data_IF_592216128148
#
_entry.id   IF_592216128148
#
_cell.length_a   1.000
_cell.length_b   1.000
_cell.length_c   1.000
_cell.angle_alpha   90.00
_cell.angle_beta   90.00
_cell.angle_gamma   90.00
#
_symmetry.space_group_name_H-M   'P 1'
#
loop_
_entity.id
_entity.type
_entity.pdbx_description
1 polymer ?
#
# COMPACT_ATOMS: atom_id res chain seq x y z
N UNK A 1 -23.39 8.15 10.14
CA UNK A 1 -24.50 7.58 9.23
C UNK A 1 -23.60 6.81 7.59
N UNK A 2 -22.90 7.45 7.13
CA UNK A 2 -22.24 6.64 5.63
C UNK A 2 -20.76 5.74 6.63
N UNK A 3 -20.38 6.64 7.66
CA UNK A 3 -18.68 5.59 8.22
C UNK A 3 -19.70 3.94 8.87
N UNK A 4 -20.52 4.19 9.21
CA UNK A 4 -21.09 2.93 9.53
C UNK A 4 -21.57 1.46 8.42
N UNK A 5 -21.79 2.60 7.06
CA UNK A 5 -22.01 1.70 6.41
C UNK A 5 -20.82 1.30 5.38
N UNK A 6 -19.91 2.15 5.23
CA UNK A 6 -18.71 1.62 4.83
C UNK A 6 -18.04 1.03 6.08
N UNK A 7 -18.00 0.89 7.29
CA UNK A 7 -17.83 -0.07 8.18
C UNK A 7 -18.19 -1.61 7.87
N UNK A 8 -19.69 -1.68 7.78
CA UNK A 8 -20.29 -2.97 7.41
C UNK A 8 -19.67 -3.50 6.20
N UNK A 9 -19.47 -2.76 5.04
CA UNK A 9 -19.07 -3.21 3.84
C UNK A 9 -17.45 -4.01 3.88
N UNK A 10 -16.82 -3.12 4.23
CA UNK A 10 -15.16 -2.97 4.12
C UNK A 10 -14.49 -3.55 6.03
N UNK A 11 -15.42 -3.90 6.64
CA UNK A 11 -15.06 -4.89 7.89
C UNK A 11 -14.04 -3.83 9.22
N UNK A 12 -13.76 -4.17 10.12
CA UNK A 12 -13.40 -3.73 10.99
C UNK A 12 -11.77 -4.52 11.25
N UNK A 13 -10.60 -3.60 11.64
CA UNK A 13 -9.14 -4.46 11.73
C UNK A 13 -9.15 -3.61 13.00
N UNK A 14 -8.27 -4.00 13.48
CA UNK A 14 -6.12 -3.37 14.43
C UNK A 14 -6.13 -2.57 13.08
N UNK A 15 -5.87 -0.86 14.03
CA UNK A 15 -4.75 0.07 13.39
C UNK A 15 -3.92 -0.57 12.98
N UNK A 16 -3.63 -0.22 12.39
CA UNK A 16 -1.75 0.28 11.85
C UNK A 16 -1.46 1.53 11.80
N UNK A 17 -0.34 1.92 12.71
CA UNK A 17 0.55 1.28 13.44
C UNK A 17 -0.06 0.43 14.79
N UNK A 18 -0.29 -0.69 15.77
CA UNK A 18 -1.34 -0.61 16.42
C UNK A 18 -1.22 0.11 17.82
N UNK A 19 -2.37 0.57 18.38
CA UNK A 19 -2.10 1.53 19.42
C UNK A 19 -3.21 1.08 20.49
N UNK A 20 -3.20 1.35 21.87
CA UNK A 20 -3.40 0.86 22.91
C UNK A 20 -4.52 2.27 23.98
N UNK A 21 -5.50 2.08 24.11
CA UNK A 21 -5.54 3.58 24.83
C UNK A 21 -6.71 3.20 26.46
N UNK A 22 -6.27 3.34 27.78
CA UNK A 22 -7.56 2.92 28.38
C UNK A 22 -8.42 3.12 28.70
N UNK A 23 -9.17 4.00 27.49
CA UNK A 23 -10.56 4.17 27.77
C UNK A 23 -11.33 2.84 26.23
N UNK A 24 -10.44 3.30 25.47
CA UNK A 24 -11.53 2.17 24.08
C UNK A 24 -10.53 0.96 24.39
N UNK A 25 -10.01 0.13 24.87
CA UNK A 25 -8.90 -0.56 24.69
C UNK A 25 -7.73 -0.76 23.46
N UNK A 26 -8.17 -1.15 22.07
CA UNK A 26 -7.55 -1.43 21.36
C UNK A 26 -7.91 -0.32 20.07
N UNK A 27 -6.75 0.31 19.20
CA UNK A 27 -7.58 1.55 18.28
C UNK A 27 -7.79 0.66 16.77
N UNK A 28 -9.37 0.90 16.70
CA UNK A 28 -9.88 -0.09 15.40
C UNK A 28 -9.88 0.79 14.26
N UNK A 29 -9.35 0.33 12.79
CA UNK A 29 -9.72 1.07 11.84
C UNK A 29 -10.70 0.33 11.08
N UNK A 30 -11.86 0.73 10.64
CA UNK A 30 -13.03 0.83 10.00
C UNK A 30 -13.16 1.10 9.00
N UNK A 31 -13.99 0.46 7.90
CA UNK A 31 -14.40 0.99 6.57
C UNK A 31 -13.12 1.02 5.68
N UNK A 32 -13.47 2.06 4.96
CA UNK A 32 -12.40 3.15 4.04
C UNK A 32 -10.88 3.32 4.90
N UNK A 33 -11.20 3.33 5.72
CA UNK A 33 -9.83 3.63 6.50
C UNK A 33 -8.95 2.48 6.91
N UNK A 34 -10.02 1.09 6.66
CA UNK A 34 -9.34 -0.69 6.79
C UNK A 34 -8.48 -1.31 5.78
N UNK A 35 -8.99 -0.46 4.45
CA UNK A 35 -8.65 -1.12 3.20
C UNK A 35 -7.48 0.43 2.96
N UNK A 36 -6.97 1.24 3.68
CA UNK A 36 -6.10 2.07 3.03
C UNK A 36 -4.90 1.13 4.27
N UNK A 37 -5.45 0.80 4.94
CA UNK A 37 -4.23 0.63 6.44
C UNK A 37 -4.00 -0.77 5.91
N UNK A 38 -4.79 -1.92 5.18
CA UNK A 38 -4.62 -3.21 4.77
C UNK A 38 -3.06 -3.09 3.38
N UNK A 39 -3.89 -1.53 2.67
CA UNK A 39 -2.46 -1.45 1.23
C UNK A 39 -1.84 -1.20 1.99
N UNK A 40 -1.40 -0.05 2.94
CA UNK A 40 -0.27 0.59 3.68
C UNK A 40 0.77 -0.91 4.17
N UNK A 41 0.09 -2.46 4.77
CA UNK A 41 0.64 -3.06 5.39
C UNK A 41 1.51 -3.84 4.17
N UNK A 42 0.53 -4.31 2.97
CA UNK A 42 0.65 -4.79 2.01
C UNK A 42 2.03 -4.28 1.40
N UNK A 43 2.31 -2.84 1.21
CA UNK A 43 3.41 -1.92 0.49
C UNK A 43 4.50 -2.55 1.41
N UNK A 44 4.52 -2.07 2.97
CA UNK A 44 5.64 -2.07 3.62
C UNK A 44 5.99 -3.68 4.20
N UNK A 45 5.44 -4.69 3.77
CA UNK A 45 5.95 -5.69 4.32
C UNK A 45 6.36 -6.41 2.79
N UNK A 46 7.74 -7.48 3.22
CA UNK A 46 8.93 -7.58 2.09
C UNK A 46 8.17 -9.14 1.92
N UNK A 47 8.07 -9.95 1.05
CA UNK A 47 7.94 -11.38 0.66
C UNK A 47 8.62 -12.46 1.86
N UNK A 48 8.15 -13.70 2.29
CA UNK A 48 8.60 -14.38 2.90
C UNK A 48 9.03 -13.99 4.76
N UNK A 49 8.44 -12.52 5.21
CA UNK A 49 8.63 -12.00 6.11
C UNK A 49 7.36 -12.85 7.40
N UNK A 50 6.23 -13.17 6.71
CA UNK A 50 4.97 -13.33 7.20
C UNK A 50 5.14 -15.25 7.61
N UNK A 51 5.34 -15.54 8.64
CA UNK A 51 5.06 -16.69 8.92
C UNK A 51 4.19 -17.20 8.41
N UNK A 52 3.85 -19.02 8.05
CA UNK A 52 2.87 -19.52 7.13
C UNK A 52 2.40 -18.83 6.04
N UNK A 53 2.98 -17.51 5.51
CA UNK A 53 2.41 -16.82 4.28
C UNK A 53 3.61 -15.61 3.58
N UNK A 54 4.57 -16.75 2.84
CA UNK A 54 5.64 -16.62 2.31
C UNK A 54 5.46 -15.83 1.00
N UNK A 55 4.31 -16.01 0.49
CA UNK A 55 4.42 -15.01 -0.78
C UNK A 55 3.36 -13.67 -0.50
N UNK A 56 3.12 -13.56 0.83
CA UNK A 56 2.07 -12.37 1.51
C UNK A 56 3.88 -10.91 1.39
N UNK A 57 3.45 -9.94 1.05
CA UNK A 57 4.13 -8.64 1.04
C UNK A 57 3.97 -8.33 -0.62
N UNK A 58 4.68 -6.86 -0.63
CA UNK A 58 4.70 -6.37 -2.01
C UNK A 58 6.24 -6.61 -2.53
N UNK A 59 6.62 -6.58 -1.55
CA UNK A 59 8.37 -6.49 -2.19
C UNK A 59 9.28 -5.61 -3.05
N UNK A 60 9.14 -4.69 -2.32
CA UNK A 60 9.56 -3.70 -3.40
C UNK A 60 11.27 -3.03 -2.90
N UNK A 61 11.80 -4.20 -1.97
CA UNK A 61 13.13 -3.96 -2.22
C UNK A 61 13.81 -4.79 -3.21
N UNK A 62 12.77 -5.65 -4.02
CA UNK A 62 14.05 -6.29 -4.57
C UNK A 62 14.38 -5.79 -5.88
N UNK A 63 13.64 -3.99 -5.97
CA UNK A 63 13.83 -3.10 -6.76
C UNK A 63 14.99 -2.43 -6.37
N UNK A 64 16.10 -2.79 -5.06
CA UNK A 64 17.02 -1.42 -4.58
C UNK A 64 17.96 -2.09 -5.40
N UNK A 65 19.03 -0.66 -5.62
CA UNK A 65 19.91 -0.92 -6.42
C UNK A 65 20.05 -0.69 -7.88
N UNK A 66 19.12 -1.43 -8.33
CA UNK A 66 18.58 -0.79 -9.50
C UNK A 66 18.94 0.48 -10.60
N UNK A 67 18.98 0.74 -11.86
CA UNK A 67 19.41 1.88 -12.90
C UNK A 67 17.61 2.09 -12.53
N UNK A 68 17.42 3.40 -12.53
CA UNK A 68 16.28 3.94 -12.58
C UNK A 68 16.02 4.22 -13.91
N UNK A 69 15.36 3.54 -14.65
CA UNK A 69 14.98 3.31 -16.30
C UNK A 69 13.38 3.51 -16.30
N UNK A 70 13.00 3.95 -17.67
CA UNK A 70 11.83 3.64 -17.76
C UNK A 70 10.71 2.56 -17.54
N UNK A 71 11.85 1.23 -17.93
CA UNK A 71 11.89 -0.09 -17.62
C UNK A 71 11.79 -0.60 -16.38
N UNK A 72 12.45 -0.31 -15.19
CA UNK A 72 11.95 0.08 -13.74
C UNK A 72 10.91 0.17 -13.49
N UNK A 73 10.48 1.13 -13.89
CA UNK A 73 9.44 1.77 -13.54
C UNK A 73 8.21 1.35 -14.32
N UNK A 74 8.49 0.40 -14.86
CA UNK A 74 6.98 -0.36 -16.03
C UNK A 74 7.32 -1.80 -14.87
N UNK A 75 7.98 -2.13 -14.63
CA UNK A 75 8.04 -3.51 -14.02
C UNK A 75 7.50 -2.97 -12.62
N UNK A 76 8.01 -2.11 -11.77
CA UNK A 76 7.41 -1.77 -10.38
C UNK A 76 5.98 -1.27 -10.42
N UNK A 77 5.09 -0.65 -11.71
CA UNK A 77 3.60 -0.36 -11.89
C UNK A 77 3.25 -1.89 -11.77
N UNK A 78 3.44 -2.81 -13.04
CA UNK A 78 3.13 -4.12 -12.93
C UNK A 78 3.03 -5.02 -12.03
N UNK A 79 4.20 -4.78 -10.95
CA UNK A 79 4.33 -5.89 -9.85
C UNK A 79 3.46 -5.03 -8.98
N UNK A 80 3.09 -3.89 -8.72
CA UNK A 80 2.19 -3.29 -7.56
C UNK A 80 0.85 -3.78 -7.51
N UNK A 81 0.68 -3.75 -9.03
CA UNK A 81 -0.98 -3.62 -9.59
C UNK A 81 -0.98 -5.56 -9.57
N UNK A 82 -0.41 -6.69 -9.80
CA UNK A 82 -0.53 -8.00 -9.13
C UNK A 82 -0.55 -8.14 -8.17
N UNK A 83 0.64 -6.87 -7.01
CA UNK A 83 0.21 -7.71 -5.46
C UNK A 83 -1.23 -7.02 -4.90
N UNK A 84 -1.65 -6.16 -5.33
CA UNK A 84 -2.80 -5.36 -5.08
C UNK A 84 -3.85 -6.40 -5.34
N UNK A 85 -4.01 -6.70 -6.45
CA UNK A 85 -4.86 -7.38 -6.76
C UNK A 85 -5.23 -8.89 -6.32
N UNK A 86 -3.62 -9.40 -5.93
CA UNK A 86 -3.55 -10.74 -4.94
C UNK A 86 -4.44 -10.81 -3.66
N UNK A 87 -3.93 -9.37 -3.46
CA UNK A 87 -3.71 -9.14 -2.20
C UNK A 87 -4.79 -8.09 -1.50
N UNK A 88 -5.23 -7.51 -1.82
CA UNK A 88 -6.44 -6.51 -1.38
C UNK A 88 -7.52 -6.37 -2.20
N UNK A 89 -8.54 -7.27 -2.86
CA UNK A 89 -9.52 -7.66 -3.54
C UNK A 89 -10.55 -6.68 -3.41
N UNK A 90 -10.45 -5.18 -1.89
CA UNK A 90 -11.16 -4.48 -1.54
C UNK A 90 -11.13 -2.65 -2.37
N UNK A 91 -10.09 -2.94 -2.70
CA UNK A 91 -9.01 -1.74 -3.39
C UNK A 91 -9.66 -2.36 -4.91
N UNK A 92 -9.58 -1.15 -6.14
CA UNK A 92 -9.65 -1.92 -7.28
C UNK A 92 -8.52 -0.27 -7.34
N UNK A 93 -7.44 -0.61 -8.62
CA UNK A 93 -6.69 0.25 -8.67
C UNK A 93 -6.77 1.01 -10.15
N UNK A 94 -6.93 2.27 -10.11
CA UNK A 94 -7.44 3.18 -11.54
C UNK A 94 -6.32 3.70 -11.89
N UNK A 95 -5.10 3.56 -11.42
CA UNK A 95 -3.90 4.68 -11.72
C UNK A 95 -2.86 3.94 -10.97
N UNK A 96 -1.25 3.91 -11.09
CA UNK A 96 -0.30 3.78 -10.67
C UNK A 96 0.64 4.57 -11.68
N UNK A 97 1.10 5.63 -10.40
CA UNK A 97 2.07 6.61 -11.04
C UNK A 97 3.61 6.35 -10.33
N UNK A 98 4.71 6.52 -11.51
CA UNK A 98 5.62 6.13 -10.77
C UNK A 98 6.74 6.92 -11.64
N UNK A 99 7.46 7.84 -10.64
CA UNK A 99 8.05 9.08 -11.31
C UNK A 99 9.31 9.58 -10.21
N UNK A 100 10.41 9.21 -10.99
CA UNK A 100 11.55 9.92 -10.30
C UNK A 100 11.93 11.39 -9.97
N UNK A 101 12.38 11.63 -8.56
CA UNK A 101 12.31 13.08 -8.00
C UNK A 101 13.36 13.88 -8.73
N UNK A 102 12.85 14.83 -9.28
CA UNK A 102 14.09 15.44 -9.96
C UNK A 102 14.69 16.14 -8.59
N UNK A 103 14.84 16.24 -7.34
CA UNK A 103 15.18 16.88 -6.06
C UNK A 103 16.06 15.82 -6.00
N UNK A 104 15.84 14.70 -5.89
CA UNK A 104 16.55 13.01 -5.23
C UNK A 104 16.54 12.25 -6.70
N UNK A 105 17.71 12.20 -6.81
CA UNK A 105 17.70 11.29 -8.63
C UNK A 105 17.40 10.04 -8.03
N UNK A 106 17.62 9.36 -7.15
CA UNK A 106 17.82 8.09 -6.36
C UNK A 106 16.83 7.51 -5.89
N UNK A 107 15.61 8.62 -6.23
CA UNK A 107 14.40 8.52 -5.63
C UNK A 107 13.29 8.43 -6.41
N UNK A 108 11.95 7.27 -6.22
CA UNK A 108 11.12 7.23 -7.16
C UNK A 108 9.90 7.52 -6.16
N UNK A 109 9.04 8.52 -6.43
CA UNK A 109 7.52 8.70 -6.17
C UNK A 109 6.59 7.82 -7.10
N UNK A 110 6.13 6.74 -5.64
CA UNK A 110 5.01 5.57 -6.16
C UNK A 110 3.99 6.51 -5.55
N UNK A 111 2.46 6.66 -6.52
CA UNK A 111 1.31 6.78 -6.36
C UNK A 111 0.57 6.00 -7.20
N UNK A 112 -0.64 5.04 -5.92
CA UNK A 112 -1.69 4.17 -6.06
C UNK A 112 -2.93 5.34 -5.95
N UNK A 113 -3.33 5.17 -7.17
CA UNK A 113 -4.80 5.90 -6.75
C UNK A 113 -5.73 4.36 -7.37
N UNK A 114 -6.87 4.08 -6.56
CA UNK A 114 -7.69 3.48 -6.33
C UNK A 114 -9.45 3.93 -6.17
N UNK A 115 -10.53 3.42 -6.17
CA UNK A 115 -11.56 3.14 -6.05
C UNK A 115 -11.76 1.81 -5.11
N UNK A 116 -12.76 2.37 -3.79
CA UNK A 116 -13.28 0.99 -3.03
C UNK A 116 -14.51 0.33 -3.49
N UNK A 117 -14.02 -0.85 -3.96
CA UNK A 117 -15.01 -1.91 -4.90
C UNK A 117 -16.21 -1.98 -4.87
N UNK A 118 -17.61 -1.23 -5.39
CA UNK A 118 -18.77 -1.48 -4.89
C UNK A 118 -19.13 0.13 -4.76
N UNK A 119 -18.09 0.56 -4.93
CA UNK A 119 -18.42 2.40 -4.63
C UNK A 119 -18.10 3.28 -5.12
N UNK A 120 -18.33 4.59 -4.87
CA UNK A 120 -17.60 5.90 -6.04
C UNK A 120 -16.49 6.23 -5.25
N UNK A 121 -15.91 5.95 -4.22
CA UNK A 121 -14.85 6.68 -2.94
C UNK A 121 -14.04 6.65 -4.05
N UNK A 122 -13.44 7.38 -4.06
CA UNK A 122 -11.75 7.22 -4.67
C UNK A 122 -10.85 7.64 -3.88
N UNK A 123 -9.69 7.17 -3.51
CA UNK A 123 -8.57 7.12 -2.59
C UNK A 123 -7.23 7.15 -3.06
N UNK A 124 -6.45 7.52 -2.68
CA UNK A 124 -4.54 7.40 -3.24
C UNK A 124 -3.85 7.16 -1.64
N UNK A 125 -2.32 6.73 -2.19
CA UNK A 125 -1.63 6.13 -1.38
C UNK A 125 -0.57 6.73 -2.49
N UNK A 126 0.68 7.29 -1.17
CA UNK A 126 1.86 7.78 -1.69
C UNK A 126 2.93 7.29 -1.17
N UNK A 127 3.64 7.11 -1.87
CA UNK A 127 5.10 6.94 -0.77
C UNK A 127 6.11 6.88 -1.84
N UNK A 128 7.37 6.58 -1.23
CA UNK A 128 8.94 6.83 -1.99
C UNK A 128 9.67 5.50 -1.62
N UNK A 129 10.47 5.17 -2.76
CA UNK A 129 11.29 4.07 -3.09
C UNK A 129 12.80 4.81 -3.13
N UNK A 130 13.50 5.02 -1.80
CA UNK A 130 15.22 5.22 -2.30
C UNK A 130 15.74 3.97 -3.10
N UNK A 131 16.02 3.72 -3.87
CA UNK A 131 17.17 2.94 -4.88
C UNK A 131 18.03 3.01 -4.51
N UNK A 132 18.63 4.07 -4.37
CA UNK A 132 20.30 4.07 -3.91
C UNK A 132 20.86 3.74 -2.57
N UNK A 133 19.91 4.05 -1.53
CA UNK A 133 20.20 3.91 0.15
C UNK A 133 19.84 3.12 0.44
N UNK A 134 18.71 1.94 0.01
CA UNK A 134 17.64 0.58 0.59
C UNK A 134 17.18 0.98 1.59
N UNK A 135 16.49 2.42 1.99
CA UNK A 135 15.11 2.95 2.41
C UNK A 135 14.11 2.56 1.43
N UNK A 136 12.53 2.18 2.30
CA UNK A 136 11.55 2.40 1.77
C UNK A 136 10.70 2.99 2.85
N UNK A 137 10.27 4.37 2.28
CA UNK A 137 9.21 5.24 2.93
C UNK A 137 8.23 5.92 2.46
N UNK A 138 7.02 5.13 3.10
CA UNK A 138 5.20 5.68 2.53
C UNK A 138 5.00 5.60 3.60
#
# INVERSE_FOLDING_TARGET
MADKILADIYGRGWAFPPQFSSQTGIIMAEGAEHVRQSMKILFLTETGERIMREDYGCGLNDYLFENISDELMARIQTHIEERVLRYESRAEITEIQVNQKMDWPNTLHIQVSYVLRGSEISQQIEGILEVGEGEVIL
#
